data_IF_638460519516
#
_entry.id   IF_638460519516
#
_cell.length_a   1.000
_cell.length_b   1.000
_cell.length_c   1.000
_cell.angle_alpha   90.00
_cell.angle_beta   90.00
_cell.angle_gamma   90.00
#
_symmetry.space_group_name_H-M   'P 1'
#
loop_
_entity.id
_entity.type
_entity.pdbx_description
1 polymer ?
#
# COMPACT_ATOMS: atom_id res chain seq x y z
N UNK A 1 2.68 0.48 18.92
CA UNK A 1 2.70 1.02 17.35
C UNK A 1 3.10 -0.99 16.46
N UNK A 2 2.35 -1.28 15.70
CA UNK A 2 2.59 -2.58 14.83
C UNK A 2 3.86 -2.87 14.84
N UNK A 3 4.50 -4.28 15.35
CA UNK A 3 5.74 -5.19 14.80
C UNK A 3 5.69 -5.53 13.44
N UNK A 4 6.06 -5.06 12.48
CA UNK A 4 6.92 -5.83 11.10
C UNK A 4 7.90 -6.85 11.55
N UNK A 5 8.02 -8.16 11.24
CA UNK A 5 8.86 -8.91 11.18
C UNK A 5 9.13 -9.71 9.88
N UNK A 6 10.31 -9.90 9.21
CA UNK A 6 10.51 -10.66 8.25
C UNK A 6 11.38 -11.60 8.42
N UNK A 7 10.46 -13.12 7.85
CA UNK A 7 11.36 -14.20 8.04
C UNK A 7 11.38 -14.87 6.89
N UNK A 8 11.91 -16.37 6.95
CA UNK A 8 12.27 -17.63 5.86
C UNK A 8 10.86 -17.61 4.68
N UNK A 9 10.03 -17.18 5.72
CA UNK A 9 8.41 -18.10 5.44
C UNK A 9 7.47 -16.66 5.09
N UNK A 10 7.73 -15.40 4.96
CA UNK A 10 7.13 -14.32 4.86
C UNK A 10 7.31 -12.91 5.41
N UNK A 11 6.10 -12.46 5.94
CA UNK A 11 6.01 -11.17 6.35
C UNK A 11 5.23 -11.23 7.58
N UNK A 12 5.39 -11.15 8.92
CA UNK A 12 4.37 -10.99 10.15
C UNK A 12 4.19 -9.63 10.70
N UNK A 13 3.01 -9.26 10.88
CA UNK A 13 2.38 -8.29 11.39
C UNK A 13 1.68 -8.38 12.77
N UNK A 14 2.30 -7.95 13.87
CA UNK A 14 1.80 -8.57 15.24
C UNK A 14 2.19 -9.95 15.10
N UNK A 15 2.76 -10.50 14.71
CA UNK A 15 3.13 -12.22 15.29
C UNK A 15 2.32 -12.96 13.88
N UNK A 16 1.03 -12.17 13.56
CA UNK A 16 0.24 -13.01 12.40
C UNK A 16 1.17 -12.97 10.95
N UNK A 17 1.11 -13.82 10.64
CA UNK A 17 1.42 -14.17 9.13
C UNK A 17 0.45 -13.23 8.19
N UNK A 18 1.38 -12.70 7.20
CA UNK A 18 0.40 -12.16 6.15
C UNK A 18 1.26 -12.32 4.73
N UNK A 19 0.51 -12.79 3.58
CA UNK A 19 0.38 -13.03 2.24
C UNK A 19 0.68 -11.38 1.52
N UNK A 20 1.97 -10.91 1.56
CA UNK A 20 1.84 -9.43 0.84
C UNK A 20 1.53 -9.32 -0.50
N UNK A 21 0.40 -8.90 -1.10
CA UNK A 21 -0.32 -8.80 -2.05
C UNK A 21 -0.70 -7.24 -2.35
N UNK A 22 -0.03 -6.80 -2.94
CA UNK A 22 0.37 -5.10 -2.80
C UNK A 22 0.52 -4.87 -4.65
N UNK A 23 -0.54 -3.66 -4.60
CA UNK A 23 -1.25 -2.56 -6.07
C UNK A 23 0.11 -1.68 -5.68
N UNK A 24 0.46 -0.96 -6.81
CA UNK A 24 1.01 0.04 -7.26
C UNK A 24 0.53 1.22 -7.50
N UNK A 25 0.20 1.87 -6.80
CA UNK A 25 -0.78 3.39 -6.74
C UNK A 25 -0.04 4.82 -6.76
N UNK A 26 -0.04 5.32 -7.74
CA UNK A 26 0.74 6.67 -7.50
C UNK A 26 -0.45 8.00 -7.34
N UNK A 27 -0.04 8.44 -6.21
CA UNK A 27 -1.10 9.48 -5.58
C UNK A 27 -1.54 10.62 -6.04
N UNK A 28 -0.23 10.90 -7.05
CA UNK A 28 0.16 12.12 -7.35
C UNK A 28 -0.43 12.26 -9.01
N UNK A 29 -0.62 11.25 -9.72
CA UNK A 29 -1.03 11.20 -11.04
C UNK A 29 -2.64 11.30 -11.00
N UNK A 30 -3.32 11.05 -9.62
CA UNK A 30 -5.18 11.19 -9.45
C UNK A 30 -5.21 12.63 -8.70
N UNK A 31 -6.16 12.80 -9.10
CA UNK A 31 -7.17 13.83 -8.23
C UNK A 31 -7.25 13.08 -6.87
N UNK A 32 -7.50 14.15 -5.89
CA UNK A 32 -6.93 13.38 -4.77
C UNK A 32 -8.44 13.05 -4.17
N UNK A 33 -9.35 13.69 -4.83
CA UNK A 33 -11.55 13.30 -4.53
C UNK A 33 -11.49 11.66 -4.85
N UNK A 34 -10.66 11.23 -5.96
CA UNK A 34 -10.78 9.61 -6.13
C UNK A 34 -10.12 8.55 -5.45
N UNK A 35 -9.16 8.75 -4.07
CA UNK A 35 -8.43 8.38 -3.45
C UNK A 35 -8.96 7.31 -2.67
N UNK A 36 -9.79 7.49 -2.06
CA UNK A 36 -11.12 6.75 -1.24
C UNK A 36 -11.65 5.29 -1.90
N UNK A 37 -11.95 6.02 -2.82
CA UNK A 37 -12.64 4.76 -3.80
C UNK A 37 -11.57 4.23 -4.60
N UNK A 38 -10.62 4.45 -5.23
CA UNK A 38 -9.40 3.77 -5.78
C UNK A 38 -8.80 2.91 -4.85
N UNK A 39 -8.26 2.71 -3.30
CA UNK A 39 -7.56 2.60 -2.40
C UNK A 39 -8.95 1.60 -2.02
N UNK A 40 -10.18 1.49 -1.78
CA UNK A 40 -11.49 1.19 -1.55
C UNK A 40 -11.57 -0.36 -2.13
N UNK A 41 -11.52 -0.17 -3.62
CA UNK A 41 -11.06 -1.12 -4.70
C UNK A 41 -10.04 -2.22 -4.59
N UNK A 42 -9.04 -1.20 -4.60
CA UNK A 42 -7.36 -2.27 -4.08
C UNK A 42 -7.94 -3.22 -2.63
N UNK A 43 -8.30 -2.74 -1.54
CA UNK A 43 -8.22 -3.30 -0.33
C UNK A 43 -9.58 -4.48 -0.62
N UNK A 44 -10.47 -3.59 -0.85
CA UNK A 44 -11.95 -5.10 -0.59
C UNK A 44 -12.30 -5.73 -2.28
N UNK A 45 -12.33 -4.98 -3.10
CA UNK A 45 -12.18 -5.99 -4.82
C UNK A 45 -11.58 -6.75 -4.66
N UNK A 46 -10.31 -6.55 -4.56
CA UNK A 46 -8.95 -7.01 -5.21
C UNK A 46 -8.51 -8.21 -4.50
N UNK A 47 -8.95 -7.65 -2.83
CA UNK A 47 -8.42 -8.46 -1.94
C UNK A 47 -6.84 -8.05 -1.58
N UNK A 48 -6.15 -7.42 -2.26
CA UNK A 48 -5.05 -6.68 -1.60
C UNK A 48 -4.51 -6.44 -0.15
N UNK A 49 -3.44 -6.94 0.29
CA UNK A 49 -3.04 -6.44 1.64
C UNK A 49 -1.95 -5.38 1.63
N UNK A 50 -1.71 -4.64 0.78
CA UNK A 50 -1.08 -3.42 0.93
C UNK A 50 -0.81 -2.70 -0.53
N UNK A 51 -0.84 -1.62 0.01
CA UNK A 51 -0.51 -0.22 -1.67
C UNK A 51 1.10 -0.34 -1.38
N UNK A 52 1.69 0.26 -2.45
CA UNK A 52 2.76 0.84 -2.85
C UNK A 52 2.58 1.86 -3.43
N UNK A 53 3.46 3.10 -3.24
CA UNK A 53 3.55 4.26 -4.12
C UNK A 53 5.17 5.03 -3.65
N UNK A 54 5.20 5.50 -4.87
CA UNK A 54 6.81 6.26 -4.95
C UNK A 54 6.08 7.56 -4.49
N UNK A 55 7.05 8.33 -3.99
CA UNK A 55 6.99 9.97 -3.74
C UNK A 55 8.35 10.78 -4.70
N UNK A 56 7.11 11.46 -5.69
CA UNK A 56 8.28 11.73 -6.48
C UNK A 56 8.72 13.36 -6.14
N UNK A 57 9.82 13.41 -5.80
CA UNK A 57 10.65 14.67 -5.01
C UNK A 57 10.30 15.62 -6.16
N UNK A 58 10.14 16.02 -7.42
CA UNK A 58 9.66 17.03 -8.59
C UNK A 58 8.59 17.53 -8.16
N UNK A 59 7.39 16.97 -7.52
CA UNK A 59 6.33 17.41 -7.08
C UNK A 59 6.26 18.12 -6.03
N UNK A 60 7.01 17.79 -5.04
CA UNK A 60 7.00 18.22 -3.79
C UNK A 60 7.85 19.67 -3.82
N UNK A 61 9.40 19.39 -4.33
CA UNK A 61 9.97 20.66 -4.24
C UNK A 61 10.48 20.79 -6.02
N UNK A 62 9.61 22.01 -6.39
CA UNK A 62 9.81 22.12 -7.96
C UNK A 62 11.05 22.89 -8.26
#
# INVERSE_FOLDING_TARGET
>A
MARVQVGKDGIRIDGKKLLPICGEFHYWRVDPRWWDDILGRLFRGAEMTMVASYIPWSVHEP
#
